data_IF_207202055667
#
_entry.id   IF_207202055667
#
_cell.length_a   1.000
_cell.length_b   1.000
_cell.length_c   1.000
_cell.angle_alpha   90.00
_cell.angle_beta   90.00
_cell.angle_gamma   90.00
#
_symmetry.space_group_name_H-M   'P 1'
#
loop_
_entity.id
_entity.type
_entity.pdbx_description
1 polymer ?
#
# COMPACT_ATOMS: atom_id res chain seq x y z
N UNK A 1 1.69 21.08 -5.37
CA UNK A 1 1.64 19.56 -5.15
C UNK A 1 0.21 18.86 -5.49
N UNK A 2 0.93 17.52 -5.95
CA UNK A 2 -0.30 16.89 -6.83
C UNK A 2 -0.90 15.75 -5.45
N UNK A 3 -2.14 16.14 -5.75
CA UNK A 3 -3.27 14.88 -4.37
C UNK A 3 -2.55 13.66 -4.41
N UNK A 4 -3.11 13.41 -3.36
CA UNK A 4 -2.92 11.53 -3.38
C UNK A 4 -2.93 10.77 -4.59
N UNK A 5 -4.76 11.01 -4.85
CA UNK A 5 -5.69 10.80 -5.73
C UNK A 5 -5.02 10.93 -6.89
N UNK A 6 -4.59 12.11 -7.84
CA UNK A 6 -3.69 12.15 -8.71
C UNK A 6 -2.70 11.43 -8.96
N UNK A 7 -1.92 11.32 -8.11
CA UNK A 7 -0.60 10.56 -8.10
C UNK A 7 -0.78 8.90 -8.22
N UNK A 8 -2.25 8.28 -7.48
CA UNK A 8 -2.75 6.92 -7.67
C UNK A 8 -3.24 6.53 -9.10
N UNK A 9 -3.74 7.53 -9.64
CA UNK A 9 -4.08 7.61 -10.93
C UNK A 9 -3.16 7.08 -12.34
N UNK A 10 -2.17 8.79 -11.95
CA UNK A 10 -1.28 8.64 -12.65
C UNK A 10 -0.34 6.57 -12.50
N UNK A 11 0.24 6.52 -11.22
CA UNK A 11 0.61 5.43 -11.22
C UNK A 11 0.24 3.99 -11.81
N UNK A 12 -1.03 4.02 -11.31
CA UNK A 12 -2.24 2.96 -12.26
C UNK A 12 -2.48 2.84 -13.44
N UNK A 13 -2.30 4.24 -14.10
CA UNK A 13 -2.27 4.36 -16.00
C UNK A 13 -0.45 3.70 -16.25
N UNK A 14 0.46 3.77 -15.32
CA UNK A 14 1.82 3.67 -15.77
C UNK A 14 1.71 2.06 -15.26
N UNK A 15 1.21 1.65 -14.53
CA UNK A 15 1.17 0.01 -14.32
C UNK A 15 -0.02 -0.78 -14.85
N UNK A 16 -0.98 -0.11 -15.92
CA UNK A 16 -2.11 -0.82 -16.78
C UNK A 16 -3.14 -1.42 -15.54
N UNK A 17 -3.25 -0.86 -13.94
CA UNK A 17 -4.06 -1.51 -13.26
C UNK A 17 -5.57 -0.38 -13.10
N UNK A 18 -6.09 -0.81 -12.87
CA UNK A 18 -7.72 -0.07 -12.78
C UNK A 18 -7.53 -0.12 -11.21
N UNK A 19 -7.86 1.34 -11.07
CA UNK A 19 -7.83 2.56 -9.65
C UNK A 19 -9.40 1.68 -8.60
N UNK A 20 -8.52 1.22 -7.72
CA UNK A 20 -9.39 0.48 -6.39
C UNK A 20 -9.87 2.37 -5.87
N UNK A 21 -11.10 2.44 -5.75
CA UNK A 21 -11.42 3.57 -4.56
C UNK A 21 -10.81 3.04 -2.90
N UNK A 22 -10.48 3.15 -2.53
CA UNK A 22 -9.86 2.98 -1.21
C UNK A 22 -9.88 4.53 -0.70
N UNK A 23 -10.41 4.60 0.64
CA UNK A 23 -10.35 5.84 1.32
C UNK A 23 -9.44 6.90 1.75
N UNK A 24 -8.17 5.62 1.57
CA UNK A 24 -6.77 6.03 1.63
C UNK A 24 -6.41 7.05 0.35
N UNK A 25 -7.08 6.19 -0.80
CA UNK A 25 -5.88 6.78 -1.95
C UNK A 25 -7.08 7.83 -2.59
N UNK A 26 -8.39 8.08 -1.89
CA UNK A 26 -9.19 9.45 -2.08
C UNK A 26 -8.54 10.57 -0.83
N UNK A 27 -7.72 9.94 -0.22
CA UNK A 27 -7.20 10.93 0.46
C UNK A 27 -7.94 11.29 1.83
N UNK A 28 -9.45 10.69 2.46
CA UNK A 28 -10.36 10.72 3.22
C UNK A 28 -10.03 9.66 4.41
N UNK A 29 -8.99 9.12 4.30
CA UNK A 29 -8.38 7.99 5.59
C UNK A 29 -6.97 8.09 5.32
N UNK A 30 -6.88 8.14 6.62
CA UNK A 30 -5.11 7.70 7.17
C UNK A 30 -4.89 6.03 7.08
N UNK A 31 -6.08 5.11 6.59
CA UNK A 31 -5.74 3.89 6.88
C UNK A 31 -5.50 3.04 5.43
N UNK A 32 -4.81 2.90 4.77
CA UNK A 32 -4.46 1.68 3.93
C UNK A 32 -5.47 0.61 4.39
N UNK A 33 -6.60 0.34 3.87
CA UNK A 33 -7.27 -0.98 4.73
C UNK A 33 -8.11 -1.37 2.97
N UNK A 34 -7.30 -2.57 2.69
CA UNK A 34 -7.55 -3.35 1.75
C UNK A 34 -7.35 -5.12 2.11
N UNK A 35 -8.32 -5.00 3.00
CA UNK A 35 -8.72 -6.69 3.56
C UNK A 35 -9.37 -7.30 2.11
N UNK A 36 -8.72 -8.73 2.41
CA UNK A 36 -9.48 -9.57 1.05
C UNK A 36 -9.78 -9.26 0.04
N UNK A 37 -9.07 -8.19 -0.86
CA UNK A 37 -9.20 -7.42 -2.23
C UNK A 37 -8.69 -7.80 -2.78
N UNK A 38 -7.94 -9.24 -2.86
CA UNK A 38 -7.44 -9.91 -4.21
C UNK A 38 -6.41 -9.37 -5.01
N UNK A 39 -5.75 -8.38 -3.95
CA UNK A 39 -4.65 -7.64 -4.47
C UNK A 39 -3.13 -8.27 -5.32
N UNK A 40 -2.89 -7.76 -6.75
CA UNK A 40 -1.84 -8.31 -6.98
C UNK A 40 -0.44 -6.92 -6.99
N UNK A 41 0.69 -7.77 -7.23
CA UNK A 41 1.92 -7.05 -6.97
C UNK A 41 1.89 -5.41 -7.56
N UNK A 42 1.03 -5.58 -9.16
CA UNK A 42 1.57 -4.20 -9.82
C UNK A 42 0.38 -3.49 -9.03
N UNK A 43 -0.89 -3.93 -8.84
CA UNK A 43 -2.05 -2.86 -8.06
C UNK A 43 -1.30 -2.62 -6.77
N UNK A 44 -0.53 -2.95 -5.95
CA UNK A 44 -0.16 -2.79 -4.64
C UNK A 44 1.00 -1.82 -4.72
N UNK A 45 2.02 -1.95 -5.87
CA UNK A 45 3.25 -1.02 -6.24
C UNK A 45 2.28 0.48 -6.87
N UNK A 46 1.19 0.46 -7.51
CA UNK A 46 0.25 1.30 -7.71
C UNK A 46 0.15 2.68 -6.57
N UNK A 47 -0.25 1.54 -5.57
CA UNK A 47 -0.71 2.60 -4.15
C UNK A 47 0.44 2.56 -3.10
N UNK A 48 2.00 1.96 -3.44
CA UNK A 48 2.79 2.38 -2.46
C UNK A 48 3.57 3.96 -2.66
N UNK A 49 3.31 4.59 -4.10
CA UNK A 49 3.93 6.26 -4.46
C UNK A 49 2.71 6.77 -3.44
N UNK A 50 1.71 6.79 -2.65
CA UNK A 50 0.73 7.43 -2.13
C UNK A 50 2.04 7.85 -0.98
N UNK A 51 1.90 6.60 -0.20
CA UNK A 51 2.66 6.76 1.14
C UNK A 51 4.03 7.70 1.23
N UNK A 52 5.03 8.04 -0.19
CA UNK A 52 5.99 8.75 0.00
C UNK A 52 5.59 9.88 0.55
N UNK A 53 4.48 10.75 0.79
CA UNK A 53 4.57 12.08 1.22
C UNK A 53 2.78 12.53 1.81
N UNK A 54 2.40 10.84 2.41
CA UNK A 54 1.40 10.58 3.54
C UNK A 54 2.30 11.03 4.52
N UNK A 55 2.42 12.46 5.15
CA UNK A 55 2.85 12.31 6.93
C UNK A 55 2.05 11.39 7.49
N UNK A 56 1.30 10.81 7.25
CA UNK A 56 0.08 10.15 8.27
C UNK A 56 -0.53 9.33 8.10
N UNK A 57 0.70 8.19 7.19
CA UNK A 57 -0.69 7.12 7.44
C UNK A 57 -0.35 5.73 8.87
N UNK A 58 -1.36 5.97 9.18
CA UNK A 58 -1.57 5.07 10.90
C UNK A 58 -1.95 3.85 10.58
N UNK A 59 -2.10 3.25 9.78
CA UNK A 59 -2.32 1.57 9.56
C UNK A 59 -2.45 1.45 8.03
N UNK A 60 -1.69 0.31 7.84
CA UNK A 60 -1.89 -0.74 6.60
C UNK A 60 -2.30 -2.09 7.17
N UNK A 61 -3.08 -2.62 6.34
CA UNK A 61 -4.30 -3.55 6.70
C UNK A 61 -4.14 -4.17 5.23
N UNK A 62 -3.30 -5.36 4.91
CA UNK A 62 -3.41 -5.87 3.41
C UNK A 62 -3.91 -7.07 3.33
N UNK A 63 -4.57 -7.76 5.22
CA UNK A 63 -5.24 -9.09 5.53
C UNK A 63 -5.83 -9.95 3.96
N UNK A 64 -5.30 -11.27 3.99
CA UNK A 64 -6.12 -11.88 2.91
C UNK A 64 -5.39 -11.76 1.39
N UNK A 65 -4.61 -11.10 1.23
CA UNK A 65 -4.13 -10.79 -0.43
C UNK A 65 -3.26 -11.88 -0.11
N UNK A 66 -3.97 -12.68 -1.13
CA UNK A 66 -2.92 -14.01 -0.78
C UNK A 66 -2.02 -14.13 -2.50
N UNK A 67 -2.30 -13.37 -2.87
CA UNK A 67 -1.80 -13.04 -4.05
C UNK A 67 -0.25 -12.09 -4.25
N UNK A 68 -0.05 -11.38 -3.66
CA UNK A 68 1.13 -10.37 -2.59
C UNK A 68 2.39 -10.93 -2.91
N UNK A 69 3.00 -10.80 -3.14
CA UNK A 69 4.77 -11.73 -3.10
C UNK A 69 5.88 -10.64 -2.22
N UNK A 70 6.71 -10.87 -2.03
CA UNK A 70 7.89 -10.26 -1.92
C UNK A 70 8.11 -8.54 -2.50
N UNK A 71 7.88 -8.92 -4.00
CA UNK A 71 7.79 -8.04 -4.93
C UNK A 71 7.40 -6.79 -4.78
N UNK A 72 6.16 -7.07 -4.19
CA UNK A 72 5.62 -5.90 -4.02
C UNK A 72 5.57 -5.41 -2.34
N UNK A 73 5.72 -6.59 -1.45
CA UNK A 73 5.85 -6.28 0.11
C UNK A 73 7.03 -5.58 0.62
N UNK A 74 7.93 -6.48 -0.40
CA UNK A 74 9.35 -5.58 0.14
C UNK A 74 9.27 -3.58 0.00
N UNK A 75 8.94 -3.51 -1.56
CA UNK A 75 9.08 -2.08 -1.47
C UNK A 75 8.33 -1.24 -0.51
N UNK A 76 7.02 -2.45 -0.19
CA UNK A 76 5.56 -1.46 0.70
C UNK A 76 6.73 -1.23 2.03
N UNK A 77 7.29 -2.56 2.70
CA UNK A 77 8.25 -2.32 4.12
C UNK A 77 9.42 -1.16 4.11
N UNK A 78 9.57 -1.45 3.06
CA UNK A 78 10.97 0.19 2.98
C UNK A 78 10.17 1.52 2.66
N UNK A 79 9.31 1.58 2.57
CA UNK A 79 8.49 2.42 2.51
C UNK A 79 8.10 3.06 3.77
N UNK A 80 7.37 1.75 4.22
CA UNK A 80 6.78 1.85 6.36
C UNK A 80 8.02 2.32 7.13
N UNK A 81 8.92 1.98 6.77
CA UNK A 81 10.48 2.52 7.52
C UNK A 81 10.77 3.47 7.44
N UNK A 82 10.14 4.34 6.25
CA UNK A 82 11.14 5.59 6.22
C UNK A 82 10.21 6.96 7.11
N UNK A 83 11.26 7.75 7.43
CA UNK A 83 10.41 8.88 8.26
C UNK A 83 9.70 9.73 6.95
N UNK A 84 8.65 10.34 7.31
CA UNK A 84 7.84 10.39 8.84
C UNK A 84 6.80 8.94 9.05
N UNK A 85 6.77 7.86 8.03
CA UNK A 85 6.04 7.18 7.76
C UNK A 85 5.99 6.07 9.01
N UNK A 86 7.07 6.08 9.61
CA UNK A 86 7.31 4.90 10.64
C UNK A 86 6.96 5.48 11.64
N UNK A 87 7.44 6.80 12.20
CA UNK A 87 6.72 7.23 13.20
C UNK A 87 5.20 7.44 13.92
N UNK A 88 4.43 7.29 12.66
CA UNK A 88 3.12 7.25 12.47
C UNK A 88 2.52 6.17 12.17
N UNK A 89 3.22 5.18 12.10
CA UNK A 89 2.68 3.85 11.75
C UNK A 89 1.85 2.90 13.31
N UNK A 90 1.00 3.16 13.27
CA UNK A 90 0.13 1.94 14.07
C UNK A 90 -0.04 0.90 14.26
N UNK A 91 -0.77 0.18 13.27
CA UNK A 91 -0.65 -1.29 12.74
C UNK A 91 -0.50 -1.49 11.03
N UNK A 92 0.32 -2.70 11.01
CA UNK A 92 0.26 -3.38 9.71
C UNK A 92 0.20 -4.88 10.07
N UNK A 93 -0.98 -5.40 9.59
CA UNK A 93 -1.45 -6.47 8.83
C UNK A 93 -0.76 -7.11 7.43
N UNK A 94 -0.26 -8.07 8.13
CA UNK A 94 0.00 -8.91 6.60
C UNK A 94 -0.48 -10.43 6.85
N UNK A 95 -1.45 -10.64 7.88
CA UNK A 95 -1.34 -12.06 7.73
C UNK A 95 -2.23 -12.32 6.63
N UNK A 96 -2.53 -13.77 6.46
CA UNK A 96 -3.28 -14.48 4.95
C UNK A 96 -2.66 -14.28 3.71
N UNK A 97 -1.33 -12.76 3.83
CA UNK A 97 -0.25 -12.23 2.79
C UNK A 97 0.43 -14.38 2.36
N UNK A 98 0.03 -15.03 1.79
CA UNK A 98 0.30 -16.58 2.09
C UNK A 98 1.96 -16.98 1.27
N UNK A 99 2.00 -15.80 0.20
CA UNK A 99 3.13 -16.05 -0.40
C UNK A 99 4.07 -14.51 -0.17
N UNK A 100 3.83 -14.25 0.85
CA UNK A 100 4.97 -13.57 1.32
C UNK A 100 5.93 -14.09 1.90
N UNK A 101 7.44 -14.24 0.75
CA UNK A 101 8.38 -14.97 1.07
C UNK A 101 9.46 -14.55 2.34
N UNK A 102 10.37 -15.40 2.64
CA UNK A 102 11.71 -15.38 3.34
C UNK A 102 12.62 -13.73 3.41
N UNK A 103 12.36 -12.78 2.89
CA UNK A 103 12.79 -11.81 3.06
C UNK A 103 11.72 -10.36 3.39
N UNK A 104 10.52 -11.10 3.23
CA UNK A 104 9.02 -10.11 4.14
C UNK A 104 9.04 -10.77 5.51
N UNK A 105 9.56 -11.91 5.89
CA UNK A 105 8.81 -12.31 7.42
C UNK A 105 10.17 -12.35 8.07
#
# INVERSE_FOLDING_TARGET
IASTSHRYLKECDLRRTVPTPLSFMTGHSKKLEAVGRDLIDTELLAMICTLQESDVVEEVDLNGNMRLTDRSLMPLLRQLLQEPVVENLQRLDLARCTRAGIKTL
#
